data_IF_564474280830
#
_entry.id   IF_564474280830
#
_cell.length_a   1.000
_cell.length_b   1.000
_cell.length_c   1.000
_cell.angle_alpha   90.00
_cell.angle_beta   90.00
_cell.angle_gamma   90.00
#
_symmetry.space_group_name_H-M   'P 1'
#
loop_
_entity.id
_entity.type
_entity.pdbx_description
1 polymer ?
#
# COMPACT_ATOMS: atom_id res chain seq x y z
N UNK A 1 -1.31 44.71 -23.51
CA UNK A 1 -0.13 43.75 -23.59
C UNK A 1 0.26 42.70 -24.27
N UNK A 2 0.85 41.91 -25.08
CA UNK A 2 0.80 40.68 -25.47
C UNK A 2 1.93 39.67 -24.55
N UNK A 3 0.99 38.53 -24.64
CA UNK A 3 1.66 37.39 -23.96
C UNK A 3 3.63 37.74 -23.53
N UNK A 4 3.90 37.48 -24.99
CA UNK A 4 5.44 37.48 -25.10
C UNK A 4 6.02 38.67 -24.50
N UNK A 5 5.37 39.83 -24.31
CA UNK A 5 6.14 41.14 -24.12
C UNK A 5 5.44 40.86 -22.67
N UNK A 6 4.86 41.05 -22.08
CA UNK A 6 4.45 40.39 -20.52
C UNK A 6 5.34 39.75 -19.94
N UNK A 7 6.13 38.69 -20.60
CA UNK A 7 6.91 38.19 -19.72
C UNK A 7 8.07 37.82 -19.78
N UNK A 8 8.25 38.70 -21.03
CA UNK A 8 9.67 39.40 -20.96
C UNK A 8 10.11 40.65 -19.94
N UNK A 9 8.60 41.44 -20.14
CA UNK A 9 8.97 43.05 -18.89
C UNK A 9 8.99 42.13 -17.26
N UNK A 10 8.14 40.85 -16.62
CA UNK A 10 8.09 40.66 -15.90
C UNK A 10 9.60 39.67 -15.33
N UNK A 11 9.98 38.89 -16.10
CA UNK A 11 11.45 38.36 -16.03
C UNK A 11 12.15 38.97 -15.52
N UNK A 12 12.23 40.84 -15.42
CA UNK A 12 13.40 41.57 -15.45
C UNK A 12 12.74 42.27 -13.93
N UNK A 13 12.28 42.07 -13.84
CA UNK A 13 11.73 42.29 -12.22
C UNK A 13 11.99 41.31 -11.32
N UNK A 14 11.62 39.73 -11.27
CA UNK A 14 12.17 38.76 -10.73
C UNK A 14 13.10 38.95 -9.29
N UNK A 15 13.15 38.55 -8.64
CA UNK A 15 14.38 38.15 -7.49
C UNK A 15 14.69 36.74 -7.92
N UNK A 16 16.33 36.24 -7.89
CA UNK A 16 16.90 35.27 -8.06
C UNK A 16 16.36 34.42 -7.45
N UNK A 17 15.66 33.85 -7.02
CA UNK A 17 14.68 33.03 -5.77
C UNK A 17 14.01 32.54 -6.65
N UNK A 18 12.90 33.29 -6.72
CA UNK A 18 11.72 33.41 -7.56
C UNK A 18 12.31 33.04 -9.45
N UNK A 19 12.98 33.61 -9.71
CA UNK A 19 13.66 33.13 -10.99
C UNK A 19 14.13 31.62 -11.35
N UNK A 20 14.95 31.66 -10.06
CA UNK A 20 15.32 30.25 -10.21
C UNK A 20 14.55 28.86 -10.43
N UNK A 21 13.45 29.01 -9.16
CA UNK A 21 12.48 28.50 -8.70
C UNK A 21 10.90 28.59 -10.20
N UNK A 22 10.91 29.38 -10.43
CA UNK A 22 10.00 29.37 -11.74
C UNK A 22 11.31 28.60 -12.92
N UNK A 23 12.30 28.51 -13.05
CA UNK A 23 13.18 28.15 -14.57
C UNK A 23 12.88 26.48 -13.90
N UNK A 24 13.15 26.02 -12.71
CA UNK A 24 13.16 25.01 -12.53
C UNK A 24 11.82 24.43 -12.96
N UNK A 25 10.90 24.74 -12.51
CA UNK A 25 9.18 24.01 -12.81
C UNK A 25 9.10 24.17 -14.45
N UNK A 26 9.76 25.56 -15.10
CA UNK A 26 9.49 25.56 -16.54
C UNK A 26 10.00 24.39 -17.47
N UNK A 27 11.25 23.82 -17.02
CA UNK A 27 12.33 22.92 -17.49
C UNK A 27 11.74 21.53 -17.62
N UNK A 28 10.96 20.97 -16.44
CA UNK A 28 10.25 20.00 -16.69
C UNK A 28 8.73 20.12 -17.64
N UNK A 29 7.99 21.49 -17.61
CA UNK A 29 7.70 21.39 -18.81
C UNK A 29 7.85 21.55 -19.79
N UNK A 30 9.02 21.98 -20.32
CA UNK A 30 9.59 21.85 -21.95
C UNK A 30 10.11 23.45 -22.24
N UNK A 31 10.27 23.97 -21.14
CA UNK A 31 11.05 25.01 -21.73
C UNK A 31 12.70 24.76 -21.36
N UNK A 32 13.22 26.01 -22.30
CA UNK A 32 14.81 25.69 -23.19
C UNK A 32 15.66 27.20 -23.44
N UNK A 33 16.33 26.91 -23.37
CA UNK A 33 17.44 27.78 -23.24
C UNK A 33 18.30 27.94 -24.07
N UNK A 34 18.72 27.93 -25.41
CA UNK A 34 19.70 28.02 -26.59
C UNK A 34 20.96 28.16 -25.80
N UNK A 35 22.10 27.18 -25.93
CA UNK A 35 23.18 26.82 -25.05
C UNK A 35 23.27 26.67 -23.25
N UNK A 36 21.73 26.53 -22.78
CA UNK A 36 21.86 26.12 -21.09
C UNK A 36 20.70 24.83 -21.05
N UNK A 37 21.11 23.47 -21.60
CA UNK A 37 20.57 22.31 -21.45
C UNK A 37 20.44 21.89 -20.26
N UNK A 38 21.34 21.98 -19.34
CA UNK A 38 21.69 21.97 -18.06
C UNK A 38 21.26 22.06 -16.35
N UNK A 39 21.44 23.95 -17.05
CA UNK A 39 21.34 24.94 -15.77
C UNK A 39 20.76 25.96 -16.65
N UNK A 40 19.99 25.63 -17.32
CA UNK A 40 18.82 27.24 -17.24
C UNK A 40 19.17 28.01 -16.48
N UNK A 41 18.91 28.41 -15.00
CA UNK A 41 19.14 29.21 -14.10
C UNK A 41 20.44 30.29 -14.48
N UNK A 42 21.37 29.67 -15.14
CA UNK A 42 22.78 30.45 -15.25
C UNK A 42 22.62 30.85 -16.13
N UNK A 43 21.31 31.00 -17.13
CA UNK A 43 21.32 31.50 -18.67
C UNK A 43 21.49 33.08 -18.30
N UNK A 44 21.97 34.11 -18.68
CA UNK A 44 22.17 35.25 -18.90
C UNK A 44 20.56 35.90 -19.28
N UNK A 45 19.85 36.71 -18.39
CA UNK A 45 18.60 37.69 -18.20
C UNK A 45 18.13 37.78 -19.95
N UNK A 46 19.44 38.80 -21.07
CA UNK A 46 19.09 38.77 -21.74
C UNK A 46 18.68 37.83 -22.87
N UNK A 47 19.37 36.46 -22.77
CA UNK A 47 19.09 35.16 -23.21
C UNK A 47 18.06 34.50 -22.88
N UNK A 48 17.37 34.83 -21.39
CA UNK A 48 16.47 34.15 -20.78
C UNK A 48 14.93 35.11 -21.85
N UNK A 49 15.22 36.47 -21.87
CA UNK A 49 14.19 37.22 -22.64
C UNK A 49 14.13 37.28 -24.14
N UNK A 50 15.06 36.45 -24.84
CA UNK A 50 15.48 35.71 -26.13
C UNK A 50 14.19 34.24 -26.09
N UNK A 51 14.69 33.35 -25.34
CA UNK A 51 13.98 32.56 -24.88
C UNK A 51 12.55 32.13 -25.20
N UNK A 52 12.04 33.37 -24.40
CA UNK A 52 10.34 33.71 -24.17
C UNK A 52 9.62 33.95 -26.09
N UNK A 53 10.40 34.26 -26.90
CA UNK A 53 9.85 34.51 -28.26
C UNK A 53 9.95 33.21 -29.23
N UNK A 54 10.53 31.99 -28.37
CA UNK A 54 10.57 30.71 -29.10
C UNK A 54 9.15 30.01 -29.02
N UNK A 55 8.61 29.40 -30.02
CA UNK A 55 7.49 28.65 -30.42
C UNK A 55 7.98 27.19 -30.19
N UNK A 56 7.24 26.16 -29.86
CA UNK A 56 7.01 24.90 -29.67
C UNK A 56 6.24 24.72 -30.21
N UNK A 57 6.84 23.35 -31.38
CA UNK A 57 6.09 22.30 -31.88
C UNK A 57 4.87 22.03 -31.38
N UNK A 58 3.57 22.36 -31.34
CA UNK A 58 2.36 21.64 -30.22
C UNK A 58 2.07 22.54 -29.67
N UNK A 59 3.10 22.85 -28.60
CA UNK A 59 2.92 23.75 -27.32
C UNK A 59 2.82 25.14 -27.08
N UNK A 60 2.54 25.95 -28.16
CA UNK A 60 2.54 27.39 -27.75
C UNK A 60 4.10 28.29 -27.59
N UNK A 61 4.23 29.55 -27.71
CA UNK A 61 4.89 30.16 -27.27
C UNK A 61 5.99 29.40 -25.20
N UNK A 62 7.41 29.77 -25.51
CA UNK A 62 7.80 29.29 -24.18
C UNK A 62 7.58 30.67 -22.70
N UNK A 63 7.10 31.46 -23.76
CA UNK A 63 6.38 33.23 -23.03
C UNK A 63 4.99 32.00 -21.97
N UNK A 64 4.25 31.34 -22.38
CA UNK A 64 3.00 30.55 -21.68
C UNK A 64 3.50 29.42 -20.80
N UNK A 65 4.09 29.05 -21.15
CA UNK A 65 5.01 27.72 -20.22
C UNK A 65 5.72 28.60 -18.72
N UNK A 66 6.31 29.66 -19.33
CA UNK A 66 7.05 30.44 -17.85
C UNK A 66 5.72 31.06 -16.54
N UNK A 67 5.08 32.11 -17.64
CA UNK A 67 4.07 32.71 -17.03
C UNK A 67 3.12 31.86 -16.14
N UNK A 68 2.54 30.11 -16.84
CA UNK A 68 2.18 29.31 -15.89
C UNK A 68 2.48 28.50 -15.14
N UNK A 69 4.27 28.31 -14.98
CA UNK A 69 4.74 28.44 -13.87
C UNK A 69 5.20 29.18 -12.85
N UNK A 70 5.14 30.29 -13.44
CA UNK A 70 5.51 31.59 -12.53
C UNK A 70 3.93 31.69 -11.63
N UNK A 71 2.88 31.41 -11.95
CA UNK A 71 1.42 31.67 -11.63
C UNK A 71 1.11 30.87 -10.53
N UNK A 72 1.52 29.96 -10.42
CA UNK A 72 1.89 28.64 -9.84
C UNK A 72 2.37 28.28 -8.34
N UNK A 73 3.67 29.83 -8.20
CA UNK A 73 4.27 29.71 -7.27
C UNK A 73 3.01 30.20 -6.16
N UNK A 74 3.76 30.40 -5.12
CA UNK A 74 3.15 31.16 -3.86
C UNK A 74 2.84 32.46 -4.23
N UNK A 75 1.12 32.78 -3.55
CA UNK A 75 0.29 33.66 -3.58
C UNK A 75 0.92 34.73 -3.09
N UNK A 76 1.92 34.79 -2.02
CA UNK A 76 2.52 35.84 -1.33
C UNK A 76 3.52 36.61 -1.98
N UNK A 77 3.76 35.83 -3.46
CA UNK A 77 4.97 36.36 -4.35
C UNK A 77 4.20 37.02 -5.39
N UNK A 78 4.40 38.49 -4.74
CA UNK A 78 3.90 39.47 -5.99
C UNK A 78 4.07 39.40 -7.52
N UNK A 79 5.18 39.18 -7.67
CA UNK A 79 5.09 38.55 -9.73
C UNK A 79 4.57 37.38 -9.93
N UNK A 80 4.07 36.82 -8.76
CA UNK A 80 3.35 35.21 -9.57
C UNK A 80 1.89 36.02 -9.52
N UNK A 81 1.05 36.52 -8.50
CA UNK A 81 0.07 37.17 -8.31
C UNK A 81 -0.32 38.21 -9.81
N UNK A 82 0.88 38.55 -10.18
CA UNK A 82 1.01 39.45 -11.58
C UNK A 82 0.89 38.56 -12.94
N UNK A 83 1.32 37.19 -12.53
CA UNK A 83 1.11 36.08 -14.13
C UNK A 83 0.17 35.69 -13.52
N UNK A 84 -0.66 35.21 -12.39
CA UNK A 84 -2.27 34.75 -12.25
C UNK A 84 -3.15 35.89 -12.49
N UNK A 85 -3.29 37.01 -12.32
CA UNK A 85 -4.13 38.46 -13.04
C UNK A 85 -4.00 38.23 -14.37
N UNK A 86 -2.83 37.99 -14.85
CA UNK A 86 -2.52 38.24 -16.55
C UNK A 86 -3.05 36.65 -16.75
N UNK A 87 -3.15 35.96 -16.74
CA UNK A 87 -3.83 34.73 -16.97
C UNK A 87 -5.44 34.50 -17.04
N UNK A 88 -5.77 35.06 -16.10
CA UNK A 88 -7.14 35.03 -15.96
C UNK A 88 -8.12 36.04 -16.85
N UNK A 89 -7.02 36.59 -17.31
CA UNK A 89 -7.94 37.67 -18.67
C UNK A 89 -8.63 38.72 -18.02
N UNK A 90 -9.52 39.16 -18.78
CA UNK A 90 -10.72 40.55 -18.58
C UNK A 90 -9.98 41.80 -17.82
N UNK A 91 -10.85 42.14 -16.71
CA UNK A 91 -10.28 43.23 -15.83
C UNK A 91 -8.69 42.87 -15.46
N UNK A 92 -8.45 41.64 -14.57
CA UNK A 92 -7.57 41.70 -14.22
C UNK A 92 -6.54 41.26 -14.71
N UNK A 93 -6.56 41.30 -16.02
CA UNK A 93 -5.22 41.22 -17.05
C UNK A 93 -5.08 42.91 -17.40
N UNK A 94 -5.81 43.72 -17.64
CA UNK A 94 -5.03 45.34 -17.44
C UNK A 94 -5.02 45.84 -16.16
N UNK A 95 -5.22 45.40 -14.70
CA UNK A 95 -4.58 45.46 -13.89
C UNK A 95 -2.95 44.99 -13.29
N UNK A 96 -2.98 43.93 -13.79
CA UNK A 96 -1.42 43.29 -13.66
C UNK A 96 -0.30 44.08 -15.17
N UNK A 97 -1.05 44.59 -16.09
CA UNK A 97 -0.42 45.33 -17.33
C UNK A 97 -0.13 46.72 -16.01
N UNK A 98 -0.84 47.20 -15.86
CA UNK A 98 -0.73 48.98 -14.59
C UNK A 98 0.27 48.70 -13.52
N UNK A 99 -0.55 47.69 -12.94
CA UNK A 99 1.20 47.23 -11.64
C UNK A 99 1.81 47.33 -11.77
N UNK A 100 2.54 46.20 -12.80
CA UNK A 100 3.74 46.49 -13.59
C UNK A 100 4.54 47.37 -14.16
N UNK A 101 3.82 48.07 -15.08
CA UNK A 101 4.14 49.90 -15.42
C UNK A 101 4.71 50.44 -14.47
N UNK A 102 3.99 49.83 -12.99
CA UNK A 102 4.32 51.13 -11.53
C UNK A 102 5.63 50.84 -11.17
N UNK A 103 5.54 49.12 -10.85
CA UNK A 103 6.78 48.75 -10.42
C UNK A 103 7.99 49.12 -11.43
N UNK A 104 8.11 48.72 -12.49
CA UNK A 104 9.17 49.29 -13.33
C UNK A 104 9.88 51.03 -13.29
N UNK A 105 8.16 52.09 -12.99
CA UNK A 105 8.52 53.31 -12.82
C UNK A 105 9.59 53.58 -11.60
N UNK A 106 9.03 52.73 -10.28
CA UNK A 106 9.34 52.80 -8.99
C UNK A 106 10.85 52.32 -9.29
N UNK A 107 11.20 51.66 -9.73
CA UNK A 107 13.01 50.61 -10.09
C UNK A 107 13.65 52.35 -10.55
N UNK A 108 13.38 52.79 -11.59
CA UNK A 108 13.88 54.02 -12.49
C UNK A 108 14.25 55.01 -11.17
N UNK A 109 13.51 55.25 -10.70
CA UNK A 109 13.57 56.58 -9.60
C UNK A 109 14.17 56.53 -8.81
N UNK A 110 14.39 55.10 -8.13
CA UNK A 110 15.20 54.84 -7.42
C UNK A 110 16.90 54.79 -7.49
N UNK A 111 17.19 54.54 -8.98
CA UNK A 111 18.44 54.85 -9.59
C UNK A 111 19.07 56.35 -9.77
N UNK A 112 17.88 56.86 -9.62
CA UNK A 112 18.46 58.99 -10.02
C UNK A 112 18.54 59.19 -9.04
N UNK A 113 18.21 59.03 -7.68
CA UNK A 113 18.85 59.56 -6.71
C UNK A 113 19.68 59.28 -6.07
N UNK A 114 20.58 58.62 -6.85
CA UNK A 114 22.72 58.81 -6.16
C UNK A 114 23.27 59.54 -6.89
N UNK A 115 23.01 60.21 -7.57
CA UNK A 115 23.55 61.15 -8.64
C UNK A 115 23.60 62.98 -8.45
N UNK A 116 23.47 63.14 -7.06
CA UNK A 116 23.42 65.15 -7.25
C UNK A 116 24.05 65.22 -5.83
N UNK A 117 24.89 66.02 -5.93
CA UNK A 117 25.79 66.96 -4.55
C UNK A 117 25.48 68.46 -5.65
N UNK A 118 25.27 69.35 -5.23
CA UNK A 118 25.59 71.14 -5.78
C UNK A 118 26.52 71.60 -5.31
N UNK A 119 27.92 72.01 -5.21
CA UNK A 119 28.21 72.89 -4.52
C UNK A 119 27.68 74.30 -4.71
N UNK A 120 27.94 74.97 -3.18
CA UNK A 120 27.84 76.14 -3.27
C UNK A 120 28.56 77.67 -2.34
N UNK A 121 29.30 78.30 -3.33
CA UNK A 121 30.22 78.59 -2.57
C UNK A 121 30.18 79.99 -3.67
N UNK A 122 29.67 81.14 -3.25
CA UNK A 122 29.76 82.54 -3.91
C UNK A 122 30.44 83.39 -2.41
N UNK A 123 32.00 83.97 -2.59
CA UNK A 123 32.46 84.67 -2.02
C UNK A 123 32.19 86.21 -2.45
N UNK A 124 31.46 87.31 -2.05
CA UNK A 124 31.24 88.70 -2.20
C UNK A 124 32.04 89.40 -2.19
N UNK A 125 33.12 89.13 -3.57
CA UNK A 125 34.58 90.39 -3.53
C UNK A 125 33.90 92.18 -3.46
N UNK A 126 33.85 92.39 -2.51
CA UNK A 126 33.20 93.90 -2.64
C UNK A 126 34.27 94.47 -1.61
N UNK A 127 35.19 94.64 -1.30
CA UNK A 127 36.41 95.48 -1.01
C UNK A 127 37.47 96.67 -2.12
N UNK A 128 36.14 97.60 -2.44
CA UNK A 128 37.07 98.91 -2.51
C UNK A 128 36.64 100.20 -1.88
N UNK A 129 37.35 100.58 -0.84
CA UNK A 129 36.99 102.11 -0.42
C UNK A 129 37.43 102.12 1.13
N UNK A 130 38.23 103.35 1.29
CA UNK A 130 39.01 103.78 2.40
C UNK A 130 37.60 104.52 2.96
N UNK A 131 36.77 103.47 3.93
CA UNK A 131 36.13 104.26 4.98
C UNK A 131 36.39 103.61 6.57
N UNK A 132 36.68 103.56 7.18
CA UNK A 132 37.14 103.10 8.98
C UNK A 132 35.88 102.26 9.71
N UNK A 133 35.07 103.53 9.47
CA UNK A 133 33.65 102.93 9.98
C UNK A 133 32.94 101.58 9.10
N UNK A 134 32.64 101.35 8.46
CA UNK A 134 32.25 100.67 7.07
C UNK A 134 33.01 98.89 7.46
N UNK A 135 34.49 99.14 7.83
CA UNK A 135 35.84 98.38 7.73
C UNK A 135 35.36 97.68 9.30
N UNK A 136 34.65 98.74 10.25
CA UNK A 136 34.92 97.99 11.97
C UNK A 136 32.83 97.20 11.80
N UNK A 137 32.17 97.31 10.98
CA UNK A 137 30.84 96.69 10.88
C UNK A 137 31.30 95.46 10.29
N UNK A 138 31.73 95.17 9.42
CA UNK A 138 31.94 94.28 8.86
C UNK A 138 33.19 93.27 9.50
N UNK A 139 34.35 93.79 10.57
CA UNK A 139 34.45 92.86 11.11
C UNK A 139 33.89 92.30 12.48
N UNK A 140 32.87 92.73 12.45
CA UNK A 140 31.80 92.93 14.15
C UNK A 140 30.67 91.77 12.95
N UNK A 141 30.20 91.70 11.74
CA UNK A 141 30.09 90.53 11.11
C UNK A 141 30.72 89.36 11.30
N UNK A 142 31.81 89.39 10.64
CA UNK A 142 32.70 88.39 10.69
C UNK A 142 32.71 87.70 11.89
N UNK A 143 33.12 88.25 12.59
CA UNK A 143 33.40 87.65 14.22
C UNK A 143 32.22 86.75 14.88
N UNK A 144 31.06 87.46 14.32
CA UNK A 144 29.81 86.85 14.69
C UNK A 144 29.56 85.71 13.54
N UNK A 145 30.08 85.68 12.69
CA UNK A 145 30.02 84.24 11.61
C UNK A 145 30.94 83.14 12.41
N UNK A 146 32.22 83.57 12.65
CA UNK A 146 33.46 83.13 12.74
C UNK A 146 32.94 82.35 14.55
N UNK A 147 31.71 83.07 15.43
CA UNK A 147 31.03 82.21 16.46
C UNK A 147 30.76 81.10 16.25
N UNK A 148 29.44 81.57 15.11
CA UNK A 148 28.72 80.68 14.99
C UNK A 148 29.16 79.39 13.86
N UNK A 149 30.27 79.70 13.09
CA UNK A 149 30.70 78.07 12.61
C UNK A 149 31.94 77.70 13.63
N UNK A 150 32.38 78.25 14.49
CA UNK A 150 32.56 77.22 15.98
C UNK A 150 31.87 76.56 16.61
N UNK A 151 30.60 77.01 17.14
CA UNK A 151 29.44 76.46 17.64
C UNK A 151 28.98 75.47 16.64
N UNK A 152 28.69 75.66 15.22
CA UNK A 152 28.27 74.66 14.29
C UNK A 152 29.17 73.61 14.42
N UNK A 153 31.06 73.86 14.37
CA UNK A 153 31.86 72.91 14.02
C UNK A 153 31.90 72.16 15.57
N UNK A 154 32.02 72.79 16.57
CA UNK A 154 31.53 71.69 17.81
C UNK A 154 30.26 71.13 17.99
N UNK A 155 29.21 71.19 17.32
CA UNK A 155 28.09 70.61 17.19
C UNK A 155 28.02 69.07 16.34
N UNK A 156 28.60 69.29 15.18
CA UNK A 156 29.57 68.34 14.25
C UNK A 156 30.42 67.04 14.90
N UNK A 157 31.16 67.93 15.38
CA UNK A 157 32.24 66.78 16.85
C UNK A 157 31.67 66.28 17.23
N UNK A 158 30.36 66.69 18.13
CA UNK A 158 29.56 65.57 19.03
C UNK A 158 28.90 64.60 18.21
N UNK A 159 28.08 65.22 17.05
CA UNK A 159 27.35 64.27 16.17
C UNK A 159 28.23 62.81 15.88
N UNK A 160 29.25 63.45 15.43
CA UNK A 160 30.82 62.37 14.66
C UNK A 160 31.21 61.75 15.55
N UNK A 161 31.02 62.05 16.91
CA UNK A 161 31.27 61.09 18.30
C UNK A 161 29.96 60.32 18.51
N UNK A 162 29.43 60.74 18.15
CA UNK A 162 27.74 59.51 18.82
C UNK A 162 27.59 58.66 17.47
N UNK A 163 27.80 59.44 16.21
CA UNK A 163 27.68 57.94 15.42
C UNK A 163 28.61 57.25 15.37
N UNK A 164 29.85 57.61 15.67
CA UNK A 164 31.16 56.79 15.90
C UNK A 164 30.68 55.11 16.72
N UNK A 165 30.24 55.63 18.40
CA UNK A 165 29.46 54.94 19.19
C UNK A 165 28.78 53.75 18.52
N UNK A 166 27.63 54.74 17.80
CA UNK A 166 26.57 53.56 16.90
C UNK A 166 27.03 52.56 16.19
N UNK A 167 27.81 53.10 15.75
CA UNK A 167 28.66 52.01 14.36
C UNK A 167 29.74 50.97 15.47
N UNK A 168 29.79 51.30 16.25
CA UNK A 168 30.79 50.26 16.98
C UNK A 168 29.73 49.37 17.85
N UNK A 169 28.65 49.76 18.26
CA UNK A 169 27.44 49.00 18.80
C UNK A 169 27.25 48.04 17.83
N UNK A 170 26.49 48.82 16.88
CA UNK A 170 26.18 48.01 15.39
C UNK A 170 26.98 46.71 15.09
N UNK A 171 28.37 47.15 14.96
CA UNK A 171 28.87 45.85 14.87
C UNK A 171 29.25 44.71 15.90
N UNK A 172 29.20 45.32 16.93
CA UNK A 172 28.95 43.85 17.70
C UNK A 172 27.65 43.22 17.85
N UNK A 173 26.28 44.13 17.47
CA UNK A 173 25.02 43.46 16.82
C UNK A 173 25.26 42.44 15.76
N UNK A 174 25.74 42.78 15.14
CA UNK A 174 26.38 42.35 13.37
C UNK A 174 27.27 40.55 13.64
N UNK A 175 28.52 40.93 14.75
CA UNK A 175 28.92 39.94 15.12
C UNK A 175 28.23 38.78 16.07
N UNK A 176 27.25 39.13 16.81
CA UNK A 176 26.57 38.05 17.91
C UNK A 176 25.35 37.61 16.49
N UNK A 177 24.93 37.84 15.85
CA UNK A 177 24.14 37.47 14.65
C UNK A 177 24.46 36.56 13.46
N UNK A 178 25.97 37.04 13.21
CA UNK A 178 26.60 35.74 11.98
C UNK A 178 26.70 34.80 13.37
N UNK A 179 27.66 35.15 14.25
CA UNK A 179 27.46 33.52 15.22
C UNK A 179 26.19 32.80 15.34
N UNK A 180 24.78 33.49 15.75
CA UNK A 180 24.01 32.76 15.53
C UNK A 180 23.45 32.08 14.44
N UNK A 181 23.79 32.96 13.56
CA UNK A 181 23.18 32.56 11.93
C UNK A 181 24.26 30.72 11.66
N UNK A 182 25.60 30.95 12.27
CA UNK A 182 26.09 29.74 11.95
C UNK A 182 25.83 28.58 12.79
N UNK A 183 25.39 29.05 14.16
CA UNK A 183 24.70 28.25 14.72
C UNK A 183 23.13 27.58 13.98
N UNK A 184 22.85 28.40 13.71
CA UNK A 184 21.58 27.73 12.55
C UNK A 184 21.51 26.91 11.35
N UNK A 185 23.02 27.30 10.90
CA UNK A 185 23.02 26.46 9.73
C UNK A 185 23.43 25.41 10.12
N UNK A 186 24.50 25.02 11.36
CA UNK A 186 24.68 23.54 11.79
C UNK A 186 23.69 23.00 11.92
N UNK A 187 22.35 23.45 13.12
CA UNK A 187 21.15 22.69 13.28
C UNK A 187 20.43 22.06 12.26
N UNK A 188 20.21 22.96 10.92
CA UNK A 188 19.55 23.08 9.86
C UNK A 188 20.21 21.44 9.12
N UNK A 189 21.36 21.62 9.38
CA UNK A 189 22.35 20.44 8.62
C UNK A 189 22.29 19.14 9.23
N UNK A 190 21.85 19.08 10.77
CA UNK A 190 21.88 18.28 11.47
C UNK A 190 20.33 17.88 11.05
N UNK A 191 19.00 18.20 11.02
CA UNK A 191 17.91 17.95 10.77
C UNK A 191 18.01 17.29 9.40
N UNK A 192 18.53 18.06 8.77
CA UNK A 192 18.36 17.40 7.26
C UNK A 192 18.90 15.99 7.08
N UNK A 193 19.69 15.36 8.00
CA UNK A 193 20.44 14.12 8.05
C UNK A 193 19.51 13.40 8.97
N UNK A 194 18.98 13.39 9.77
CA UNK A 194 17.74 13.20 10.05
C UNK A 194 16.77 12.81 9.24
N UNK A 195 16.73 13.81 9.39
CA UNK A 195 15.12 13.54 8.04
C UNK A 195 15.10 12.58 6.96
N UNK A 196 16.38 12.27 6.19
CA UNK A 196 17.17 11.39 5.15
C UNK A 196 17.04 9.99 6.15
N UNK A 197 17.52 9.99 7.30
CA UNK A 197 17.17 9.02 8.22
C UNK A 197 16.20 8.27 8.48
N UNK A 198 15.51 9.40 8.77
CA UNK A 198 14.02 8.78 8.89
C UNK A 198 13.44 8.16 7.62
N UNK A 199 13.39 8.55 6.59
CA UNK A 199 12.86 8.66 4.94
C UNK A 199 13.24 7.25 4.86
N UNK A 200 14.61 7.27 5.49
CA UNK A 200 15.23 5.82 4.75
C UNK A 200 14.52 4.34 5.63
N UNK A 201 14.49 4.89 7.20
CA UNK A 201 13.55 3.89 7.95
C UNK A 201 12.47 3.76 7.62
N UNK A 202 11.45 4.51 7.44
CA UNK A 202 9.98 4.33 6.78
C UNK A 202 10.24 3.42 5.72
N UNK A 203 10.83 3.74 4.50
CA UNK A 203 11.07 3.14 3.33
C UNK A 203 11.30 1.46 3.83
N UNK A 204 12.24 1.39 4.25
CA UNK A 204 12.59 -0.28 5.46
C UNK A 204 11.23 -0.89 6.00
N UNK A 205 10.73 -0.19 6.50
CA UNK A 205 9.49 -0.91 7.49
C UNK A 205 8.61 -1.08 6.36
N UNK A 206 7.71 -0.22 5.36
CA UNK A 206 6.81 -0.36 4.19
C UNK A 206 6.53 -1.67 3.21
N UNK A 207 8.40 -1.63 3.06
CA UNK A 207 8.68 -2.67 2.56
C UNK A 207 9.04 -4.41 3.33
N UNK A 208 9.22 -4.30 4.88
CA UNK A 208 8.77 -5.75 5.94
C UNK A 208 7.20 -5.81 6.03
N UNK A 209 6.59 -4.81 6.09
CA UNK A 209 4.89 -4.82 6.59
C UNK A 209 4.51 -5.06 4.79
N UNK A 210 4.75 -5.32 3.73
CA UNK A 210 4.21 -5.13 2.43
C UNK A 210 4.58 -7.30 2.18
N UNK A 211 6.20 -7.72 2.45
CA UNK A 211 6.39 -8.55 2.82
C UNK A 211 5.25 -9.49 3.90
N UNK A 212 5.02 -8.92 5.27
CA UNK A 212 4.69 -9.70 6.00
C UNK A 212 3.32 -10.27 5.39
N UNK A 213 2.17 -8.43 5.00
CA UNK A 213 1.18 -8.94 4.47
C UNK A 213 0.91 -10.05 3.09
N UNK A 214 1.71 -10.47 2.40
CA UNK A 214 2.17 -11.60 1.47
C UNK A 214 1.96 -12.49 2.33
N UNK A 215 2.98 -12.86 3.21
CA UNK A 215 3.19 -13.75 4.01
C UNK A 215 1.97 -14.26 4.95
N UNK A 216 1.12 -13.60 5.71
CA UNK A 216 0.00 -13.81 5.88
C UNK A 216 -1.08 -13.89 4.57
N UNK A 217 -1.02 -13.44 3.90
CA UNK A 217 -2.18 -13.68 2.39
C UNK A 217 -2.19 -15.15 1.91
N UNK A 218 -0.82 -15.44 2.19
CA UNK A 218 -0.23 -17.01 1.67
C UNK A 218 -0.92 -18.10 2.85
N UNK A 219 -0.96 -17.91 3.88
CA UNK A 219 -1.20 -18.88 5.69
C UNK A 219 -2.15 -18.78 5.44
N UNK A 220 -3.17 -17.75 4.92
CA UNK A 220 -4.72 -17.55 5.27
C UNK A 220 -5.14 -18.90 3.65
N UNK A 221 -4.34 -18.40 2.58
CA UNK A 221 -5.09 -19.37 1.65
C UNK A 221 -4.60 -20.79 2.02
N UNK A 222 -3.62 -21.26 2.24
CA UNK A 222 -3.06 -22.33 3.11
C UNK A 222 -3.96 -22.83 3.78
N UNK A 223 -4.38 -22.53 5.00
CA UNK A 223 -5.32 -22.79 5.79
C UNK A 223 -6.87 -23.12 5.27
N UNK A 224 -7.46 -22.28 4.86
CA UNK A 224 -8.50 -22.24 4.05
C UNK A 224 -8.83 -23.72 2.92
N UNK A 225 -7.48 -23.72 2.12
CA UNK A 225 -7.60 -25.54 1.35
C UNK A 225 -7.35 -26.09 2.59
N UNK A 226 -6.79 -26.09 3.68
CA UNK A 226 -6.41 -27.27 4.94
C UNK A 226 -8.04 -27.62 5.39
N UNK A 227 -8.85 -26.15 5.55
CA UNK A 227 -9.99 -26.61 6.36
C UNK A 227 -11.25 -27.08 4.90
N UNK A 228 -10.89 -27.02 3.85
CA UNK A 228 -12.28 -27.90 2.77
C UNK A 228 -11.88 -29.21 3.02
N UNK A 229 -10.37 -29.11 3.07
CA UNK A 229 -10.06 -30.87 2.98
C UNK A 229 -10.29 -31.43 4.21
N UNK A 230 -10.65 -31.06 5.25
CA UNK A 230 -10.76 -31.22 6.82
C UNK A 230 -12.31 -31.87 6.11
N UNK A 231 -13.15 -31.03 5.76
CA UNK A 231 -14.85 -30.82 5.27
C UNK A 231 -14.97 -31.96 4.56
N UNK A 232 -14.38 -32.66 3.51
CA UNK A 232 -14.09 -33.40 2.79
C UNK A 232 -14.14 -34.88 3.64
N UNK A 233 -13.22 -34.83 3.84
CA UNK A 233 -12.67 -36.05 5.05
C UNK A 233 -13.88 -36.52 6.26
N UNK A 234 -14.23 -35.36 6.88
CA UNK A 234 -15.49 -35.62 7.62
C UNK A 234 -16.99 -35.79 6.83
N UNK A 235 -16.78 -35.67 5.59
CA UNK A 235 -18.06 -36.31 4.98
C UNK A 235 -17.84 -37.79 4.44
N UNK A 236 -16.69 -38.13 4.18
CA UNK A 236 -16.32 -39.47 3.80
C UNK A 236 -16.14 -40.23 4.80
N UNK A 237 -15.53 -39.79 6.17
CA UNK A 237 -15.71 -40.47 7.61
C UNK A 237 -17.14 -40.79 7.93
N UNK A 238 -18.44 -39.89 7.52
CA UNK A 238 -20.12 -40.28 7.94
C UNK A 238 -20.54 -41.04 6.66
N UNK A 239 -20.36 -41.11 5.69
CA UNK A 239 -20.63 -42.05 4.97
C UNK A 239 -19.62 -43.71 5.24
N UNK A 240 -18.68 -43.93 5.77
CA UNK A 240 -18.12 -44.93 6.12
C UNK A 240 -18.95 -45.20 7.14
N UNK A 241 -19.26 -44.27 8.17
CA UNK A 241 -19.96 -44.75 9.66
C UNK A 241 -21.32 -45.57 9.46
N UNK A 242 -21.89 -44.36 8.32
CA UNK A 242 -23.10 -44.98 7.86
C UNK A 242 -23.08 -46.73 7.15
N UNK A 243 -21.96 -46.55 6.58
CA UNK A 243 -21.92 -48.04 5.27
C UNK A 243 -21.61 -49.35 6.78
N UNK A 244 -20.96 -48.97 7.85
CA UNK A 244 -20.78 -49.59 8.94
C UNK A 244 -21.87 -50.01 10.10
N UNK A 245 -22.78 -49.48 10.20
CA UNK A 245 -24.14 -49.42 10.17
C UNK A 245 -24.88 -50.12 9.68
N UNK A 246 -24.97 -50.73 8.34
CA UNK A 246 -26.02 -51.37 7.52
C UNK A 246 -25.54 -52.66 7.58
N UNK A 247 -23.56 -52.76 7.31
CA UNK A 247 -23.06 -54.05 7.57
C UNK A 247 -23.40 -54.71 8.60
N UNK A 248 -23.47 -53.81 9.88
CA UNK A 248 -23.38 -53.93 11.30
C UNK A 248 -25.31 -55.28 11.38
N UNK A 249 -26.49 -54.44 10.78
CA UNK A 249 -27.33 -54.79 10.74
C UNK A 249 -27.59 -56.11 9.85
N UNK A 250 -27.00 -56.17 9.01
CA UNK A 250 -27.09 -57.29 8.37
C UNK A 250 -26.14 -58.80 8.50
N UNK A 251 -25.16 -58.24 9.68
CA UNK A 251 -24.52 -59.23 10.37
C UNK A 251 -25.73 -60.13 11.23
N UNK A 252 -26.22 -59.35 12.19
CA UNK A 252 -26.99 -58.96 12.86
C UNK A 252 -28.35 -59.91 12.49
N UNK A 253 -28.94 -60.00 11.39
CA UNK A 253 -29.53 -60.52 10.84
C UNK A 253 -29.25 -62.13 10.14
N UNK A 254 -28.20 -62.12 9.53
CA UNK A 254 -27.37 -63.18 9.78
C UNK A 254 -27.33 -64.18 10.75
N UNK A 255 -27.00 -63.34 11.64
CA UNK A 255 -27.03 -64.19 13.33
C UNK A 255 -28.28 -64.78 13.45
N UNK A 256 -29.09 -64.12 13.39
CA UNK A 256 -30.77 -64.67 13.82
C UNK A 256 -31.16 -65.87 13.26
N UNK A 257 -30.67 -65.37 11.44
CA UNK A 257 -30.86 -67.06 10.83
C UNK A 257 -30.18 -67.97 11.06
N UNK A 258 -29.33 -67.65 11.86
CA UNK A 258 -28.35 -68.80 11.83
C UNK A 258 -28.44 -69.85 13.27
N UNK A 259 -29.06 -69.14 14.31
CA UNK A 259 -29.59 -68.76 15.36
C UNK A 259 -30.68 -70.14 15.41
N UNK A 260 -31.58 -69.39 14.84
CA UNK A 260 -32.72 -70.14 14.31
C UNK A 260 -32.91 -71.42 13.41
N UNK A 261 -31.72 -71.42 12.87
CA UNK A 261 -31.53 -72.28 11.94
C UNK A 261 -32.19 -73.76 12.54
N UNK A 262 -33.20 -74.42 11.56
CA UNK A 262 -33.79 -75.67 11.82
C UNK A 262 -32.81 -76.81 11.65
N UNK A 263 -33.02 -77.70 13.28
CA UNK A 263 -31.79 -78.85 13.14
C UNK A 263 -32.17 -80.06 12.60
N UNK A 264 -31.16 -80.62 11.88
CA UNK A 264 -32.22 -81.53 10.88
C UNK A 264 -30.99 -82.89 10.88
N UNK A 265 -31.80 -83.71 10.96
CA UNK A 265 -30.90 -85.36 11.38
C UNK A 265 -31.26 -85.72 9.99
N UNK A 266 -29.63 -86.00 9.36
CA UNK A 266 -29.94 -86.66 7.83
C UNK A 266 -28.94 -88.20 7.88
N UNK A 267 -29.99 -89.15 7.55
CA UNK A 267 -29.59 -90.63 7.43
C UNK A 267 -28.80 -90.68 5.86
N UNK A 268 -27.72 -90.91 5.63
CA UNK A 268 -26.87 -91.60 4.70
C UNK A 268 -25.80 -91.87 4.58
N UNK A 269 -25.41 -92.91 3.91
CA UNK A 269 -23.82 -93.31 3.87
C UNK A 269 -22.67 -92.21 3.30
N UNK A 270 -23.30 -91.43 2.62
CA UNK A 270 -22.12 -90.52 2.39
C UNK A 270 -22.58 -89.04 3.42
N UNK A 271 -21.52 -88.38 3.63
CA UNK A 271 -21.12 -87.05 4.51
C UNK A 271 -21.99 -86.36 3.25
N UNK A 272 -22.55 -85.51 3.81
CA UNK A 272 -23.57 -84.39 3.70
C UNK A 272 -22.35 -83.05 3.62
N UNK A 273 -21.66 -82.40 2.20
CA UNK A 273 -21.22 -80.87 2.68
C UNK A 273 -22.09 -79.70 3.49
N UNK A 274 -21.86 -79.71 4.38
CA UNK A 274 -22.39 -78.67 5.24
C UNK A 274 -22.99 -77.08 4.76
N UNK A 275 -21.62 -76.69 3.80
CA UNK A 275 -21.33 -75.36 3.18
C UNK A 275 -22.26 -75.15 2.44
N UNK A 276 -23.01 -76.29 1.76
CA UNK A 276 -24.11 -76.25 1.19
C UNK A 276 -25.18 -75.75 1.96
N UNK A 277 -25.20 -76.07 2.89
CA UNK A 277 -26.84 -75.85 4.00
C UNK A 277 -26.09 -75.03 4.86
N UNK A 278 -25.59 -73.33 4.58
CA UNK A 278 -24.84 -72.69 5.57
C UNK A 278 -26.27 -72.30 7.02
N UNK A 279 -27.66 -72.46 6.62
CA UNK A 279 -28.61 -71.97 7.75
C UNK A 279 -29.20 -73.60 7.84
N UNK A 280 -28.48 -74.34 7.93
CA UNK A 280 -28.99 -75.97 8.27
C UNK A 280 -28.00 -76.04 9.53
N UNK A 281 -28.62 -76.72 11.15
CA UNK A 281 -28.12 -77.13 11.86
C UNK A 281 -27.81 -79.08 11.30
N UNK A 282 -27.13 -79.28 10.00
CA UNK A 282 -27.51 -80.96 9.95
C UNK A 282 -26.46 -81.59 10.83
N UNK A 283 -27.17 -82.68 11.89
CA UNK A 283 -25.93 -83.97 11.88
C UNK A 283 -26.38 -85.27 11.33
N UNK A 284 -25.55 -85.68 11.28
CA UNK A 284 -25.22 -86.88 10.22
C UNK A 284 -24.93 -88.28 10.64
N UNK A 285 -26.17 -89.32 10.72
CA UNK A 285 -25.66 -90.73 10.50
C UNK A 285 -25.51 -91.21 9.24
N UNK A 286 -24.62 -91.73 9.35
CA UNK A 286 -23.88 -93.10 7.57
C UNK A 286 -24.64 -94.12 8.45
N UNK A 287 -24.45 -94.71 9.63
CA UNK A 287 -24.53 -96.39 9.64
C UNK A 287 -26.06 -96.40 10.70
N UNK A 288 -26.96 -97.20 10.32
CA UNK A 288 -27.77 -97.68 11.35
C UNK A 288 -27.29 -98.34 12.94
N UNK A 289 -27.70 -97.97 13.89
CA UNK A 289 -27.36 -98.72 14.82
C UNK A 289 -28.44 -98.25 15.40
N UNK A 290 -29.89 -99.81 16.24
CA UNK A 290 -30.63 -99.70 16.99
C UNK A 290 -30.32 -99.03 18.52
N UNK A 291 -28.59 -99.06 19.49
CA UNK A 291 -28.70 -98.46 20.37
C UNK A 291 -28.78 -97.01 20.33
N UNK A 292 -27.94 -96.25 18.98
CA UNK A 292 -27.79 -94.97 18.89
C UNK A 292 -29.18 -94.36 18.89
N UNK A 293 -29.94 -94.86 17.70
CA UNK A 293 -31.67 -94.87 17.37
C UNK A 293 -32.75 -94.34 18.29
N UNK A 294 -32.23 -95.31 19.61
CA UNK A 294 -32.95 -95.25 21.00
C UNK A 294 -33.08 -93.77 21.63
N UNK A 295 -31.22 -93.30 21.78
CA UNK A 295 -31.25 -92.56 22.24
C UNK A 295 -31.03 -91.17 21.39
N UNK A 296 -31.55 -91.44 20.54
CA UNK A 296 -31.60 -89.76 19.75
C UNK A 296 -33.24 -89.54 20.42
N UNK A 297 -32.90 -87.93 20.84
CA UNK A 297 -33.73 -87.00 20.74
C UNK A 297 -34.87 -86.39 19.81
N UNK A 298 -35.65 -87.47 18.92
CA UNK A 298 -36.29 -87.25 17.94
C UNK A 298 -36.87 -85.96 17.57
N UNK A 299 -37.24 -85.26 19.11
CA UNK A 299 -38.42 -84.21 18.89
C UNK A 299 -37.58 -82.72 18.97
N UNK A 300 -35.93 -82.60 18.75
CA UNK A 300 -35.07 -81.64 18.68
C UNK A 300 -34.95 -81.81 17.65
N UNK A 301 -35.27 -82.51 16.01
CA UNK A 301 -35.03 -81.87 14.84
C UNK A 301 -36.31 -81.55 14.20
N UNK A 302 -36.51 -80.27 13.37
CA UNK A 302 -37.28 -79.55 12.60
C UNK A 302 -37.80 -80.78 11.03
N UNK A 303 -37.00 -81.17 10.85
CA UNK A 303 -36.88 -82.30 9.60
C UNK A 303 -35.90 -83.07 9.72
N UNK A 304 -36.49 -84.39 8.88
CA UNK A 304 -35.41 -85.49 9.03
C UNK A 304 -35.40 -85.79 7.44
N UNK A 305 -34.08 -85.73 7.18
CA UNK A 305 -33.79 -86.42 5.41
C UNK A 305 -32.93 -87.52 5.55
N UNK A 306 -33.46 -88.83 4.94
CA UNK A 306 -33.40 -90.03 4.69
C UNK A 306 -33.13 -90.16 2.53
N UNK A 307 -32.17 -91.02 2.71
CA UNK A 307 -31.54 -91.48 1.25
C UNK A 307 -31.76 -92.82 1.33
N UNK A 308 -32.39 -93.09 0.63
CA UNK A 308 -33.52 -94.55 0.85
C UNK A 308 -32.88 -95.73 0.66
N UNK A 309 -31.76 -95.25 -0.59
CA UNK A 309 -31.08 -96.58 -1.20
C UNK A 309 -30.17 -97.11 -0.08
N UNK A 310 -29.52 -95.99 0.65
CA UNK A 310 -28.24 -96.12 1.83
C UNK A 310 -29.08 -97.17 2.98
N UNK A 311 -29.70 -97.52 3.36
CA UNK A 311 -31.02 -97.86 4.17
C UNK A 311 -31.90 -99.23 4.00
N UNK A 312 -32.16 -100.14 4.28
CA UNK A 312 -33.16 -101.19 4.35
C UNK A 312 -34.56 -100.02 4.54
N UNK A 313 -35.16 -101.58 3.89
CA UNK A 313 -36.27 -101.15 4.29
C UNK A 313 -37.01 -100.65 5.21
N UNK A 314 -36.68 -101.89 6.72
CA UNK A 314 -37.09 -101.83 7.59
C UNK A 314 -36.63 -100.73 8.42
N UNK A 315 -35.58 -100.40 8.35
CA UNK A 315 -34.58 -99.22 8.83
C UNK A 315 -35.23 -97.85 8.44
N UNK A 316 -35.35 -97.55 6.53
CA UNK A 316 -36.14 -96.28 6.13
C UNK A 316 -37.75 -96.13 6.99
N UNK A 317 -38.30 -97.40 6.83
CA UNK A 317 -39.85 -97.41 7.53
C UNK A 317 -39.77 -97.13 9.30
N UNK A 318 -38.91 -97.45 9.86
CA UNK A 318 -38.56 -97.03 11.39
C UNK A 318 -38.23 -95.70 11.92
N UNK A 319 -37.08 -95.15 10.41
CA UNK A 319 -37.00 -93.88 11.17
C UNK A 319 -37.94 -92.71 10.66
N UNK A 320 -39.05 -93.16 9.45
CA UNK A 320 -40.17 -92.86 9.24
C UNK A 320 -41.40 -92.52 10.26
N UNK A 321 -41.56 -93.55 11.28
CA UNK A 321 -42.14 -93.51 12.12
C UNK A 321 -42.04 -93.14 13.46
N UNK A 322 -40.42 -93.28 13.71
CA UNK A 322 -40.13 -92.71 14.61
C UNK A 322 -39.83 -90.53 14.43
N UNK A 323 -40.04 -89.96 13.48
CA UNK A 323 -39.79 -89.01 12.79
C UNK A 323 -40.89 -88.20 13.98
N UNK A 324 -40.64 -87.06 14.56
CA UNK A 324 -41.38 -86.18 14.55
C UNK A 324 -41.62 -84.97 13.79
N UNK A 325 -40.97 -84.41 13.19
CA UNK A 325 -41.15 -83.39 12.60
C UNK A 325 -41.33 -83.49 11.08
N UNK A 326 -40.80 -82.66 10.10
CA UNK A 326 -41.04 -82.90 8.66
C UNK A 326 -40.23 -84.07 7.84
N UNK A 327 -40.37 -85.27 7.38
CA UNK A 327 -39.64 -86.05 6.68
C UNK A 327 -39.39 -85.70 4.94
N UNK A 328 -38.59 -86.19 4.44
CA UNK A 328 -38.16 -85.62 3.11
C UNK A 328 -37.23 -87.11 2.71
N UNK A 329 -37.19 -87.61 1.99
CA UNK A 329 -36.91 -89.24 1.32
C UNK A 329 -36.45 -88.44 -0.16
N UNK A 330 -35.38 -89.12 -0.46
CA UNK A 330 -34.92 -89.25 -1.99
C UNK A 330 -34.45 -90.63 -2.13
N UNK A 331 -34.45 -91.07 -3.42
CA UNK A 331 -33.44 -92.37 -3.90
C UNK A 331 -32.58 -92.27 -3.25
N UNK A 332 -31.14 -91.17 -3.65
CA UNK A 332 -29.84 -91.15 -3.06
C UNK A 332 -29.42 -89.75 -2.45
N UNK A 333 -28.39 -89.48 -1.61
CA UNK A 333 -27.75 -88.01 -1.58
C UNK A 333 -27.83 -86.80 -1.95
N UNK A 334 -27.30 -87.19 -3.83
CA UNK A 334 -27.81 -85.80 -4.61
C UNK A 334 -28.75 -85.53 -4.67
N UNK A 335 -30.22 -86.62 -5.18
CA UNK A 335 -31.14 -86.28 -5.36
C UNK A 335 -31.97 -85.34 -4.04
N UNK A 336 -31.69 -85.87 -2.49
CA UNK A 336 -32.24 -85.38 -1.62
C UNK A 336 -31.89 -84.02 -1.27
N UNK A 337 -30.42 -83.59 -1.41
CA UNK A 337 -29.68 -82.60 -1.57
C UNK A 337 -30.80 -81.39 -2.78
N UNK A 338 -30.68 -81.79 -3.63
CA UNK A 338 -31.43 -81.15 -5.18
C UNK A 338 -32.68 -81.17 -4.42
N UNK A 339 -34.22 -81.90 -3.75
CA UNK A 339 -34.88 -82.01 -2.90
C UNK A 339 -35.32 -80.84 -1.97
N UNK A 340 -34.44 -80.41 -1.29
CA UNK A 340 -34.10 -79.99 0.06
C UNK A 340 -33.50 -78.13 -0.56
N UNK A 341 -33.49 -78.22 -1.51
CA UNK A 341 -32.88 -77.09 -1.96
C UNK A 341 -31.19 -76.38 -1.89
N UNK A 342 -30.40 -77.56 -2.06
CA UNK A 342 -28.52 -77.08 -1.73
C UNK A 342 -28.48 -76.39 -2.87
N UNK A 343 -28.13 -74.99 -2.55
CA UNK A 343 -27.73 -74.43 -3.96
C UNK A 343 -26.43 -75.29 -4.42
N UNK A 344 -26.71 -75.47 -6.09
CA UNK A 344 -25.80 -75.94 -6.90
C UNK A 344 -24.73 -74.63 -7.09
#
# INVERSE_FOLDING_TARGET
MEEVEFSQRIVKILDEKTLQDTLKKATTQGFTVSGFSKKIYQAPLAILVLAMKTKKRKKGFQSGIFLKCLSELDENILESTLAQKWLAGGVSRKEAESELKNIEISILKKQKQHEYVPDLFEIDSSIKGNNIEDNTKVIEKQKEHIEKLKATLQNYKILNNNYKKEIENNGEVIEKQKEHIKKLKTTLQDHKILNDNCKKKIEQLQKENNKLKLKDAEELKDKISREDAIEELKTEINKQQEQLVEMKKEIERYKSMYENAPKILCFSRKEVNKEIFPFYHIEWISEWNNNLVKIIDWKKYHEIWVAENDFTYSETKTIKDMAKGKIITARNLNMLIEKVGGNN
#
